data_IF_938641339376
#
_entry.id   IF_938641339376
#
_cell.length_a   1.000
_cell.length_b   1.000
_cell.length_c   1.000
_cell.angle_alpha   90.00
_cell.angle_beta   90.00
_cell.angle_gamma   90.00
#
_symmetry.space_group_name_H-M   'P 1'
#
loop_
_entity.id
_entity.type
_entity.pdbx_description
1 polymer ?
#
# COMPACT_ATOMS: atom_id res chain seq x y z
N UNK A 1 -13.44 -21.25 -8.09
CA UNK A 1 -12.73 -20.10 -9.01
C UNK A 1 -11.61 -20.20 -8.15
N UNK A 2 -10.24 -20.13 -8.59
CA UNK A 2 -8.95 -20.25 -7.91
C UNK A 2 -8.76 -18.79 -7.29
N UNK A 3 -8.59 -19.09 -5.96
CA UNK A 3 -8.44 -17.98 -4.93
C UNK A 3 -6.77 -17.59 -4.98
N UNK A 4 -6.83 -16.47 -6.05
CA UNK A 4 -5.66 -15.82 -6.26
C UNK A 4 -5.16 -15.11 -4.82
N UNK A 5 -4.27 -15.97 -4.37
CA UNK A 5 -3.51 -16.19 -3.24
C UNK A 5 -2.91 -14.59 -3.10
N UNK A 6 -3.23 -14.08 -1.79
CA UNK A 6 -3.22 -12.88 -1.63
C UNK A 6 -1.57 -12.37 -1.47
N UNK A 7 -0.98 -11.29 -2.34
CA UNK A 7 0.39 -11.01 -1.81
C UNK A 7 0.28 -9.96 -0.51
N UNK A 8 1.97 -11.03 -0.42
CA UNK A 8 2.11 -10.33 0.79
C UNK A 8 2.42 -8.63 0.80
N UNK A 9 2.33 -7.74 1.86
CA UNK A 9 2.47 -6.32 1.86
C UNK A 9 4.27 -5.97 1.22
N UNK A 10 4.67 -6.86 1.31
CA UNK A 10 6.58 -6.10 0.64
C UNK A 10 5.97 -7.08 -0.85
N UNK A 11 5.36 -7.89 -1.38
CA UNK A 11 5.41 -7.99 -2.29
C UNK A 11 4.12 -6.82 -3.56
N UNK A 12 3.16 -6.62 -2.66
CA UNK A 12 2.39 -5.99 -3.39
C UNK A 12 3.03 -4.18 -3.37
N UNK A 13 4.10 -3.83 -2.77
CA UNK A 13 4.81 -2.89 -2.59
C UNK A 13 5.82 -2.69 -3.99
N UNK A 14 6.25 -4.11 -4.16
CA UNK A 14 7.20 -4.34 -5.58
C UNK A 14 6.21 -4.15 -6.83
N UNK A 15 5.07 -4.96 -6.52
CA UNK A 15 3.83 -4.86 -7.88
C UNK A 15 3.89 -3.34 -7.87
N UNK A 16 3.16 -2.57 -7.09
CA UNK A 16 2.91 -1.32 -7.42
C UNK A 16 4.30 -0.89 -8.41
N UNK A 17 5.36 -0.65 -7.62
CA UNK A 17 6.58 -0.42 -8.22
C UNK A 17 6.82 -0.73 -9.99
N UNK A 18 6.67 -1.75 -9.93
CA UNK A 18 6.71 -2.81 -11.25
C UNK A 18 5.08 -2.60 -12.42
N UNK A 19 4.31 -2.27 -11.52
CA UNK A 19 3.05 -1.54 -12.58
C UNK A 19 3.35 -1.53 -13.90
N UNK A 20 4.20 -0.34 -14.49
CA UNK A 20 3.95 0.46 -15.48
C UNK A 20 5.43 -0.30 -16.28
N UNK A 21 5.81 -1.30 -15.63
CA UNK A 21 6.27 -2.43 -16.85
C UNK A 21 5.69 -3.44 -17.32
N UNK A 22 6.27 -4.04 -18.40
CA UNK A 22 5.49 -5.10 -18.85
C UNK A 22 6.27 -6.65 -18.40
N UNK A 23 6.51 -7.20 -17.62
CA UNK A 23 7.46 -8.28 -17.41
C UNK A 23 7.03 -9.68 -17.24
N UNK A 24 7.77 -10.48 -17.21
CA UNK A 24 7.67 -12.20 -16.32
C UNK A 24 8.67 -12.32 -15.62
N UNK A 25 8.01 -12.78 -14.16
CA UNK A 25 8.99 -13.64 -13.42
C UNK A 25 8.93 -15.24 -13.53
N UNK A 26 10.49 -15.41 -14.30
CA UNK A 26 10.52 -16.34 -14.45
C UNK A 26 11.93 -16.95 -13.30
N UNK A 27 11.85 -18.10 -12.77
CA UNK A 27 12.93 -18.54 -12.03
C UNK A 27 14.16 -18.91 -12.68
N UNK A 28 15.15 -19.09 -12.34
CA UNK A 28 16.32 -19.18 -12.74
C UNK A 28 17.36 -19.77 -11.96
N UNK A 29 18.08 -20.57 -12.00
CA UNK A 29 18.96 -21.36 -11.52
C UNK A 29 19.75 -21.23 -11.03
N UNK A 30 20.93 -21.24 -9.89
CA UNK A 30 22.19 -20.85 -9.27
C UNK A 30 23.26 -20.96 -10.71
N UNK A 31 23.06 -21.57 -11.73
CA UNK A 31 23.64 -21.88 -12.52
C UNK A 31 23.97 -21.00 -13.63
N UNK A 32 22.45 -20.44 -13.95
CA UNK A 32 22.01 -19.82 -15.28
C UNK A 32 22.31 -18.03 -14.26
N UNK A 33 22.24 -17.77 -13.23
CA UNK A 33 22.37 -16.54 -12.34
C UNK A 33 23.77 -16.04 -11.75
N UNK A 34 24.78 -16.79 -12.56
CA UNK A 34 25.85 -16.28 -12.41
C UNK A 34 26.36 -14.98 -12.28
N UNK A 35 26.41 -14.23 -13.60
CA UNK A 35 26.57 -13.08 -13.69
C UNK A 35 25.75 -12.20 -12.50
N UNK A 36 24.99 -11.73 -12.03
CA UNK A 36 23.98 -11.39 -11.33
C UNK A 36 24.48 -12.19 -10.06
N UNK A 37 24.95 -13.07 -9.60
CA UNK A 37 25.44 -13.61 -8.58
C UNK A 37 26.89 -12.86 -7.90
N UNK A 38 27.53 -12.78 -9.08
CA UNK A 38 28.91 -12.02 -9.47
C UNK A 38 28.61 -11.09 -8.95
N UNK A 39 27.62 -9.93 -9.51
CA UNK A 39 27.88 -8.59 -9.34
C UNK A 39 26.96 -8.35 -7.56
N UNK A 40 26.51 -9.41 -7.55
CA UNK A 40 25.86 -9.14 -5.92
C UNK A 40 26.48 -9.58 -5.10
N UNK A 41 27.77 -10.32 -4.83
CA UNK A 41 28.88 -9.95 -4.08
C UNK A 41 30.27 -9.10 -4.17
N UNK A 42 30.28 -8.15 -5.19
CA UNK A 42 30.72 -7.26 -5.56
C UNK A 42 30.71 -6.69 -4.21
N UNK A 43 31.45 -6.06 -3.38
CA UNK A 43 31.36 -4.51 -2.49
C UNK A 43 31.33 -3.45 -3.63
N UNK A 44 29.70 -2.50 -2.85
CA UNK A 44 30.11 -1.04 -3.41
C UNK A 44 30.95 -0.29 -2.92
N UNK A 45 31.82 -0.07 -4.49
CA UNK A 45 32.81 0.70 -4.95
C UNK A 45 32.20 1.90 -4.33
N UNK A 46 32.78 2.66 -3.51
CA UNK A 46 32.18 3.69 -2.56
C UNK A 46 31.96 5.15 -3.81
N UNK A 47 30.72 4.90 -3.96
CA UNK A 47 30.31 5.75 -5.02
C UNK A 47 30.01 6.99 -3.90
N UNK A 48 29.88 8.47 -3.94
CA UNK A 48 29.36 9.29 -2.86
C UNK A 48 28.04 8.77 -2.66
N UNK A 49 28.05 8.68 -0.77
CA UNK A 49 26.57 8.61 -0.97
C UNK A 49 25.37 9.52 -1.89
N UNK A 50 25.36 9.24 -2.69
CA UNK A 50 23.58 10.23 -3.19
C UNK A 50 22.63 9.26 -2.08
N UNK A 51 22.65 10.18 -1.27
CA UNK A 51 20.93 9.47 -0.28
C UNK A 51 19.92 10.27 -1.30
N UNK A 52 19.91 9.54 -1.97
CA UNK A 52 18.06 9.62 -2.60
C UNK A 52 17.80 8.76 -2.54
N UNK A 53 17.23 8.39 -0.71
CA UNK A 53 16.25 7.54 -0.91
C UNK A 53 14.89 7.80 -1.20
N UNK A 54 14.84 7.67 -2.51
CA UNK A 54 13.32 7.40 -3.16
C UNK A 54 12.53 7.04 -3.00
N UNK A 55 11.93 7.07 -1.87
CA UNK A 55 10.66 5.94 -1.70
C UNK A 55 10.13 5.17 -2.58
N UNK A 56 10.32 3.57 -2.87
CA UNK A 56 9.64 3.02 -3.79
C UNK A 56 8.82 3.26 -4.68
N UNK A 57 7.82 3.82 -3.23
CA UNK A 57 6.46 4.30 -3.87
C UNK A 57 6.09 5.68 -3.34
N UNK A 58 5.54 6.42 -4.67
CA UNK A 58 5.51 7.78 -4.62
C UNK A 58 4.66 8.08 -3.17
N UNK A 59 5.20 8.97 -2.71
CA UNK A 59 4.47 9.40 -1.53
C UNK A 59 2.98 9.73 -1.28
N UNK A 60 2.07 10.13 -2.69
CA UNK A 60 0.84 10.38 -2.95
C UNK A 60 0.15 8.86 -2.79
N UNK A 61 0.92 7.44 -2.94
CA UNK A 61 0.17 6.85 -2.88
C UNK A 61 0.23 5.66 -1.60
N UNK A 62 -0.96 5.41 -0.46
CA UNK A 62 -1.20 4.45 0.44
C UNK A 62 -1.27 3.10 0.00
N UNK A 63 -0.63 2.34 0.49
CA UNK A 63 -1.12 0.95 0.08
C UNK A 63 -1.54 0.14 1.16
N UNK A 64 -2.88 0.02 1.47
CA UNK A 64 -3.09 -1.23 2.75
C UNK A 64 -3.80 -2.33 2.12
N UNK A 65 -3.51 -3.51 2.49
CA UNK A 65 -4.23 -4.67 2.28
C UNK A 65 -5.44 -5.15 3.82
N UNK A 66 -6.47 -4.93 2.27
CA UNK A 66 -7.87 -5.24 3.43
C UNK A 66 -7.50 -6.64 3.42
N UNK A 67 -7.64 -7.16 4.74
CA UNK A 67 -7.11 -8.44 5.47
C UNK A 67 -9.12 -9.03 5.47
N UNK A 68 -9.91 -8.22 5.54
CA UNK A 68 -11.05 -8.74 5.98
C UNK A 68 -12.25 -8.03 5.64
N UNK A 69 -13.24 -8.75 4.54
CA UNK A 69 -14.22 -8.59 3.85
C UNK A 69 -15.27 -7.32 4.29
N UNK A 70 -15.16 -7.54 5.49
CA UNK A 70 -16.28 -6.99 6.39
C UNK A 70 -15.13 -5.37 7.00
N UNK A 71 -14.22 -5.15 6.12
CA UNK A 71 -13.58 -3.78 6.60
C UNK A 71 -14.24 -2.59 6.32
N UNK A 72 -14.99 -2.04 5.02
CA UNK A 72 -16.01 -1.00 5.20
C UNK A 72 -16.95 -1.20 5.87
N UNK A 73 -17.39 -2.28 6.16
CA UNK A 73 -18.77 -2.69 6.97
C UNK A 73 -18.49 -1.93 8.43
N UNK A 74 -17.47 -2.33 8.82
CA UNK A 74 -16.41 -2.07 10.19
C UNK A 74 -16.16 -0.67 10.41
N UNK A 75 -15.74 0.13 9.16
CA UNK A 75 -16.02 1.57 8.95
C UNK A 75 -17.21 2.33 8.98
N UNK A 76 -17.97 1.94 7.89
CA UNK A 76 -19.48 1.99 8.63
C UNK A 76 -20.10 2.08 9.69
N UNK A 77 -20.10 0.71 10.35
CA UNK A 77 -20.25 0.69 12.24
C UNK A 77 -20.01 1.49 12.89
N UNK A 78 -18.72 1.80 12.92
CA UNK A 78 -17.72 2.45 13.92
C UNK A 78 -18.07 3.58 14.53
N UNK A 79 -19.20 4.07 13.85
CA UNK A 79 -19.42 5.57 13.21
C UNK A 79 -20.78 5.99 13.53
N UNK A 80 -21.28 6.63 14.41
CA UNK A 80 -22.67 7.17 14.45
C UNK A 80 -23.08 8.08 13.51
N UNK A 81 -24.04 8.02 12.61
CA UNK A 81 -24.65 9.14 11.73
C UNK A 81 -24.35 10.66 12.42
N UNK A 82 -24.88 10.65 13.58
CA UNK A 82 -25.04 12.39 13.79
C UNK A 82 -23.35 12.62 14.27
N UNK A 83 -22.66 12.10 14.56
CA UNK A 83 -21.15 12.17 14.82
C UNK A 83 -20.37 12.37 13.12
N UNK A 84 -20.81 11.96 12.07
CA UNK A 84 -20.27 12.31 10.61
C UNK A 84 -21.39 13.55 10.12
N UNK A 85 -22.44 13.62 10.22
CA UNK A 85 -22.93 14.79 10.00
C UNK A 85 -21.99 16.36 10.50
N UNK A 86 -21.58 16.42 11.66
CA UNK A 86 -20.98 17.01 12.44
C UNK A 86 -20.22 17.22 11.72
N UNK A 87 -18.80 16.10 11.74
CA UNK A 87 -17.35 15.99 10.82
C UNK A 87 -17.64 16.25 9.68
N UNK A 88 -18.98 16.27 8.62
CA UNK A 88 -18.86 16.75 7.57
C UNK A 88 -19.32 18.09 7.07
N UNK A 89 -20.03 18.68 7.96
CA UNK A 89 -19.78 20.16 8.16
C UNK A 89 -18.81 20.68 8.53
N UNK A 90 -17.76 20.33 9.55
CA UNK A 90 -16.57 20.94 9.90
C UNK A 90 -15.58 21.36 8.44
N UNK A 91 -15.53 21.23 7.83
CA UNK A 91 -14.63 21.25 6.67
C UNK A 91 -15.25 20.91 4.87
N UNK A 92 -15.48 21.76 4.02
CA UNK A 92 -15.56 21.53 2.85
C UNK A 92 -14.80 20.90 2.36
N UNK A 93 -13.68 20.34 2.72
CA UNK A 93 -13.18 19.11 1.71
C UNK A 93 -13.72 17.37 2.31
N UNK A 94 -14.53 17.81 3.66
CA UNK A 94 -15.22 16.56 3.87
C UNK A 94 -15.66 15.93 3.12
N UNK A 95 -16.36 14.61 2.58
CA UNK A 95 -17.68 14.38 2.29
C UNK A 95 -18.06 13.14 2.66
N UNK A 96 -19.30 12.69 2.77
CA UNK A 96 -19.79 11.19 3.10
C UNK A 96 -20.30 10.84 1.58
N UNK A 97 -19.97 9.36 1.64
CA UNK A 97 -19.96 9.15 0.09
C UNK A 97 -20.59 7.49 0.14
N UNK A 98 -21.82 7.23 0.28
CA UNK A 98 -21.78 5.17 0.83
C UNK A 98 -21.75 5.11 1.82
N UNK A 99 -21.87 5.84 3.15
CA UNK A 99 -21.67 5.56 4.22
C UNK A 99 -20.39 5.98 4.90
N UNK A 100 -19.45 6.43 3.57
CA UNK A 100 -17.98 6.24 4.32
C UNK A 100 -17.34 7.55 4.02
N UNK A 101 -16.51 7.70 5.06
CA UNK A 101 -15.92 9.39 5.45
C UNK A 101 -14.96 9.45 4.24
N UNK A 102 -14.72 10.52 3.25
CA UNK A 102 -13.80 11.24 2.88
C UNK A 102 -13.47 12.49 2.74
N UNK A 103 -11.76 12.59 2.56
CA UNK A 103 -11.57 13.61 3.01
C UNK A 103 -10.48 14.34 1.62
N UNK A 104 -11.67 14.92 1.05
CA UNK A 104 -10.81 15.41 -0.13
C UNK A 104 -11.42 14.03 -1.44
N UNK A 105 -10.43 13.67 -1.94
CA UNK A 105 -10.52 12.54 -2.35
C UNK A 105 -10.02 10.95 -1.62
N UNK A 106 -9.50 10.87 -0.60
CA UNK A 106 -9.16 9.88 0.04
C UNK A 106 -9.93 9.28 1.28
N UNK A 107 -9.53 8.27 1.55
CA UNK A 107 -11.02 7.88 2.05
C UNK A 107 -10.16 8.20 4.13
N UNK A 108 -11.12 8.50 4.47
CA UNK A 108 -10.53 8.91 5.82
C UNK A 108 -11.01 7.72 6.82
N UNK A 109 -9.55 6.87 7.31
CA UNK A 109 -9.65 6.11 8.16
C UNK A 109 -9.32 6.19 9.49
N UNK A 110 -10.05 6.11 10.96
CA UNK A 110 -9.98 6.74 12.11
C UNK A 110 -8.83 5.55 12.73
N UNK A 111 -7.85 6.43 13.47
CA UNK A 111 -5.85 5.78 13.29
C UNK A 111 -6.20 5.18 14.55
N UNK A 112 -7.27 4.74 15.35
CA UNK A 112 -7.08 3.51 16.79
C UNK A 112 -6.99 2.29 16.63
N UNK A 113 -8.51 2.42 16.07
CA UNK A 113 -8.59 0.65 15.92
C UNK A 113 -8.83 0.13 14.72
N UNK A 114 -8.36 0.98 12.93
CA UNK A 114 -8.04 0.35 12.41
C UNK A 114 -6.80 0.41 11.59
N UNK A 115 -5.71 1.22 12.03
CA UNK A 115 -4.44 0.89 11.83
C UNK A 115 -3.77 -0.25 11.70
N UNK A 116 -4.01 -1.20 12.52
CA UNK A 116 -3.88 -2.19 12.67
C UNK A 116 -3.64 -3.39 11.69
N UNK A 117 -4.98 -2.98 10.70
CA UNK A 117 -5.22 -3.69 9.53
C UNK A 117 -4.91 -3.76 8.43
N UNK A 118 -4.53 -2.07 8.24
CA UNK A 118 -3.86 -1.29 7.18
C UNK A 118 -2.48 -1.27 7.14
N UNK A 119 -1.77 -1.45 7.92
CA UNK A 119 -0.01 -1.56 8.50
C UNK A 119 0.41 -2.89 8.78
N UNK A 120 0.12 -3.73 8.59
CA UNK A 120 1.54 -5.17 8.55
C UNK A 120 1.57 -6.07 6.91
#
# INVERSE_FOLDING_TARGET
MSSAKLLTPRQLRWMLFFADFDFVVTFRTGKDNRKAGALSRQESTTLPAVQTSRAIIAPDKVLCIIKTEDFFENIRNSFTIEKWQTWAQADPKRSIKQGLPFHDTRLFVPTTKFRKIVFY
#
